data_IF_441697315484
#
_entry.id   IF_441697315484
#
_cell.length_a   1.000
_cell.length_b   1.000
_cell.length_c   1.000
_cell.angle_alpha   90.00
_cell.angle_beta   90.00
_cell.angle_gamma   90.00
#
_symmetry.space_group_name_H-M   'P 1'
#
loop_
_entity.id
_entity.type
_entity.pdbx_description
1 polymer ?
#
# COMPACT_ATOMS: atom_id res chain seq x y z
N UNK A 1 71.00 -14.76 1.69
CA UNK A 1 70.18 -14.99 1.42
C UNK A 1 68.72 -15.16 1.92
N UNK A 2 68.14 -15.16 2.65
CA UNK A 2 66.87 -14.03 2.19
C UNK A 2 65.50 -15.22 2.56
N UNK A 3 65.00 -15.10 3.74
CA UNK A 3 63.46 -15.15 3.46
C UNK A 3 63.32 -16.41 4.15
N UNK A 4 62.10 -16.81 5.23
CA UNK A 4 60.69 -16.02 5.63
C UNK A 4 59.64 -16.53 4.51
N UNK A 5 59.05 -17.70 5.40
CA UNK A 5 57.75 -17.81 4.83
C UNK A 5 56.92 -18.49 5.88
N UNK A 6 56.35 -17.84 6.37
CA UNK A 6 54.69 -17.13 6.77
C UNK A 6 53.78 -18.48 6.58
N UNK A 7 53.26 -18.33 7.78
CA UNK A 7 52.15 -19.28 8.56
C UNK A 7 51.26 -18.06 8.07
N UNK A 8 50.25 -18.74 7.10
CA UNK A 8 48.76 -18.49 6.40
C UNK A 8 47.81 -19.14 7.36
N UNK A 9 47.31 -18.09 8.50
CA UNK A 9 46.18 -18.49 8.80
C UNK A 9 45.34 -17.84 8.47
N UNK A 10 44.16 -18.82 8.31
CA UNK A 10 42.99 -18.95 7.70
C UNK A 10 42.23 -18.69 8.74
N UNK A 11 42.18 -17.25 8.61
CA UNK A 11 40.74 -16.62 9.87
C UNK A 11 39.62 -16.51 9.09
N UNK A 12 38.32 -17.33 9.48
CA UNK A 12 36.83 -17.23 8.83
C UNK A 12 36.19 -15.65 9.35
N UNK A 13 36.47 -15.09 8.36
CA UNK A 13 35.64 -14.05 8.64
C UNK A 13 34.15 -14.14 8.46
N UNK A 14 33.98 -14.34 9.66
CA UNK A 14 31.86 -14.71 9.87
C UNK A 14 31.68 -12.71 9.44
N UNK A 15 31.25 -12.44 8.56
CA UNK A 15 30.38 -11.53 8.19
C UNK A 15 28.90 -11.61 8.70
N UNK A 16 28.67 -11.47 9.93
CA UNK A 16 27.24 -11.18 10.11
C UNK A 16 27.07 -9.65 9.64
N UNK A 17 26.47 -10.02 8.30
CA UNK A 17 25.28 -9.03 7.54
C UNK A 17 24.00 -8.92 8.40
N UNK A 18 24.04 -7.79 9.30
CA UNK A 18 23.09 -7.22 10.16
C UNK A 18 22.21 -6.96 9.39
N UNK A 19 21.08 -7.94 8.44
CA UNK A 19 20.05 -7.61 7.58
C UNK A 19 19.17 -6.88 8.89
N UNK A 20 19.26 -5.35 8.83
CA UNK A 20 18.58 -4.74 9.60
C UNK A 20 17.28 -4.13 8.32
N UNK A 21 16.17 -5.15 8.53
CA UNK A 21 14.85 -4.99 7.94
C UNK A 21 14.65 -3.41 7.59
N UNK A 22 14.67 -3.37 6.32
CA UNK A 22 14.54 -1.81 6.14
C UNK A 22 13.11 -1.55 5.47
N UNK A 23 12.08 -0.60 5.60
CA UNK A 23 11.43 -0.14 5.39
C UNK A 23 9.91 -0.41 5.59
N UNK A 24 8.97 0.27 6.04
CA UNK A 24 7.65 -0.33 6.87
C UNK A 24 6.43 0.45 6.36
N UNK A 25 5.82 -0.43 5.54
CA UNK A 25 4.32 -0.11 4.86
C UNK A 25 3.57 1.40 5.01
N UNK A 26 3.79 2.43 4.16
CA UNK A 26 2.46 3.88 4.18
C UNK A 26 1.92 3.39 3.50
N UNK A 27 0.75 3.78 3.50
CA UNK A 27 -0.32 3.28 2.66
C UNK A 27 -1.96 4.78 3.28
N UNK A 28 -1.86 5.46 2.79
CA UNK A 28 -2.68 6.67 2.73
C UNK A 28 -4.39 5.79 2.48
N UNK A 29 -5.28 5.71 3.40
CA UNK A 29 -6.14 5.01 3.24
C UNK A 29 -7.46 5.90 2.41
N UNK A 30 -7.63 6.94 3.14
CA UNK A 30 -8.86 7.54 2.52
C UNK A 30 -8.17 9.33 2.43
N UNK A 31 -8.56 9.91 1.55
CA UNK A 31 -8.80 11.22 1.28
C UNK A 31 -9.62 11.77 1.80
N UNK A 32 -10.06 12.46 2.90
CA UNK A 32 -11.76 12.98 3.81
C UNK A 32 -11.69 14.35 3.55
N UNK A 33 -11.19 15.30 2.60
CA UNK A 33 -11.56 16.04 2.05
C UNK A 33 -11.18 16.61 0.72
N UNK A 34 -11.44 17.78 0.04
CA UNK A 34 -11.32 18.53 -1.19
C UNK A 34 -10.25 19.20 -1.89
N UNK A 35 -10.24 19.55 -2.79
CA UNK A 35 -9.20 20.68 -3.04
C UNK A 35 -10.26 22.05 -2.79
N UNK A 36 -8.81 22.82 -2.12
CA UNK A 36 -9.78 23.78 -1.37
C UNK A 36 -10.25 24.13 0.09
N UNK A 37 -9.99 23.05 0.92
CA UNK A 37 -10.52 22.74 2.17
C UNK A 37 -9.34 22.29 2.75
N UNK A 38 -9.45 22.39 4.24
CA UNK A 38 -8.48 21.65 5.03
C UNK A 38 -8.23 20.32 5.03
N UNK A 39 -7.02 19.81 5.13
CA UNK A 39 -6.19 18.47 4.79
C UNK A 39 -6.74 17.59 5.88
N UNK A 40 -7.42 16.60 5.74
CA UNK A 40 -7.78 15.51 6.30
C UNK A 40 -7.83 14.10 6.09
N UNK A 41 -7.21 13.68 6.41
CA UNK A 41 -6.66 12.21 6.05
C UNK A 41 -6.42 10.99 7.17
N UNK A 42 -6.72 9.56 6.71
CA UNK A 42 -6.54 8.68 7.40
C UNK A 42 -5.61 7.90 6.79
N UNK A 43 -4.27 7.92 7.27
CA UNK A 43 -3.46 6.87 6.95
C UNK A 43 -2.91 5.28 7.69
N UNK A 44 -2.54 4.57 7.25
CA UNK A 44 -2.38 3.19 7.60
C UNK A 44 -0.68 3.03 7.76
N UNK A 45 0.07 3.30 8.96
CA UNK A 45 1.34 2.98 9.15
C UNK A 45 1.65 1.82 9.86
N UNK A 46 2.27 1.22 9.52
CA UNK A 46 2.92 -0.13 10.07
C UNK A 46 4.83 0.23 9.74
N UNK A 47 4.96 0.95 10.73
CA UNK A 47 6.26 1.11 10.92
C UNK A 47 7.27 0.35 12.04
N UNK A 48 8.41 0.43 11.69
CA UNK A 48 9.34 -0.27 13.23
C UNK A 48 10.40 0.14 13.25
N UNK A 49 10.89 1.30 13.93
CA UNK A 49 10.20 1.26 14.85
C UNK A 49 9.10 2.27 15.05
N UNK A 50 7.59 1.86 15.97
CA UNK A 50 6.64 2.68 16.23
C UNK A 50 6.62 4.52 16.52
N UNK A 51 7.79 4.56 16.54
CA UNK A 51 7.64 5.68 17.49
C UNK A 51 7.40 7.34 17.20
N UNK A 52 6.58 7.70 17.44
CA UNK A 52 5.71 8.62 16.43
C UNK A 52 6.23 9.73 16.48
N UNK A 53 7.02 10.05 17.59
CA UNK A 53 8.07 11.33 18.15
C UNK A 53 9.08 11.46 17.05
N UNK A 54 9.27 10.26 16.41
CA UNK A 54 10.59 10.15 14.92
C UNK A 54 9.88 10.41 13.64
N UNK A 55 8.53 10.79 13.88
CA UNK A 55 8.09 11.28 12.40
C UNK A 55 7.50 11.87 12.82
N UNK A 56 7.65 13.08 11.35
CA UNK A 56 6.78 14.11 10.91
C UNK A 56 6.00 13.99 9.69
N UNK A 57 4.97 14.60 9.61
CA UNK A 57 3.69 14.63 8.69
C UNK A 57 3.48 15.71 8.31
N UNK A 58 4.05 16.20 6.64
CA UNK A 58 4.30 17.20 5.89
C UNK A 58 3.21 17.53 4.89
N UNK A 59 2.46 18.59 4.71
CA UNK A 59 1.45 19.02 3.54
C UNK A 59 2.54 19.39 2.65
N UNK A 60 3.04 19.02 1.18
CA UNK A 60 3.87 20.05 0.27
C UNK A 60 2.74 20.24 -0.37
N UNK A 61 2.98 21.63 -0.87
CA UNK A 61 2.40 22.24 -1.56
C UNK A 61 3.10 23.57 -2.39
N UNK A 62 3.97 23.30 -3.60
CA UNK A 62 4.68 23.96 -4.33
C UNK A 62 5.83 24.20 -3.20
N UNK A 63 6.46 25.48 -2.85
CA UNK A 63 7.17 25.62 -1.70
C UNK A 63 6.67 25.97 -0.29
N UNK A 64 5.48 25.69 -0.28
CA UNK A 64 5.16 26.13 0.56
C UNK A 64 4.81 24.37 1.63
N UNK A 65 5.37 24.38 3.07
CA UNK A 65 4.93 23.05 3.88
C UNK A 65 4.40 23.38 5.12
N UNK A 66 3.26 22.53 5.32
CA UNK A 66 2.71 22.41 6.66
C UNK A 66 2.74 21.39 7.08
N UNK A 67 2.91 21.29 8.93
CA UNK A 67 2.98 20.13 9.29
C UNK A 67 1.48 19.81 9.98
N UNK A 68 1.39 18.82 9.62
CA UNK A 68 -0.06 17.66 9.89
C UNK A 68 0.14 17.75 11.52
N UNK A 69 -1.12 18.04 12.12
CA UNK A 69 -1.61 17.48 13.93
C UNK A 69 -1.91 15.58 12.99
N UNK A 70 -1.31 14.72 13.99
CA UNK A 70 -1.36 13.46 14.13
C UNK A 70 -2.03 13.24 15.44
N UNK A 71 -3.43 12.66 14.86
CA UNK A 71 -4.31 11.64 15.59
C UNK A 71 -4.35 10.42 15.84
N UNK A 72 -3.54 9.44 16.80
CA UNK A 72 -4.00 8.41 16.58
C UNK A 72 -5.34 7.71 16.80
N UNK A 73 -5.82 6.69 15.99
CA UNK A 73 -6.93 6.23 15.88
C UNK A 73 -6.59 4.23 16.22
N UNK A 74 -5.69 4.23 16.09
CA UNK A 74 -5.25 2.94 16.53
C UNK A 74 -3.91 2.55 16.77
N UNK A 75 -3.96 1.29 16.77
CA UNK A 75 -2.55 0.75 16.64
C UNK A 75 -1.63 0.66 15.48
N UNK A 76 -2.17 1.15 14.48
CA UNK A 76 -1.89 1.47 12.50
C UNK A 76 -2.19 2.29 12.29
N UNK A 77 -3.54 3.10 12.53
CA UNK A 77 -4.04 4.00 12.05
C UNK A 77 -4.15 5.20 12.78
N UNK A 78 -3.89 6.29 11.97
CA UNK A 78 -3.61 7.46 12.22
C UNK A 78 -4.63 8.56 11.33
N UNK A 79 -5.01 9.69 11.96
CA UNK A 79 -5.69 10.80 11.55
C UNK A 79 -4.83 11.64 11.35
N UNK A 80 -4.84 12.40 10.37
CA UNK A 80 -4.08 13.63 10.06
C UNK A 80 -4.63 14.89 9.71
N UNK A 81 -4.81 15.81 10.53
CA UNK A 81 -5.32 17.00 10.31
C UNK A 81 -4.37 18.11 9.94
N UNK A 82 -4.84 19.52 9.11
CA UNK A 82 -4.04 21.00 9.10
C UNK A 82 -5.49 21.64 8.97
N UNK A 83 -4.54 23.07 8.81
CA UNK A 83 -5.46 24.03 8.81
C UNK A 83 -5.56 25.15 7.87
N UNK A 84 -4.47 24.65 7.02
CA UNK A 84 -4.42 25.12 5.90
C UNK A 84 -4.82 25.08 4.64
N UNK A 85 -5.82 25.84 4.17
CA UNK A 85 -6.63 25.13 2.52
C UNK A 85 -5.62 24.59 1.74
N UNK A 86 -5.90 23.52 0.78
CA UNK A 86 -5.10 22.68 0.21
C UNK A 86 -5.58 23.08 -1.48
N UNK A 87 -4.69 23.85 -2.03
CA UNK A 87 -5.29 24.65 -3.15
C UNK A 87 -4.27 24.24 -4.43
N UNK A 88 -3.36 23.31 -4.12
CA UNK A 88 -2.89 23.03 -5.48
C UNK A 88 -2.87 21.59 -5.59
N UNK A 89 -3.57 21.15 -6.66
CA UNK A 89 -3.58 19.44 -7.14
C UNK A 89 -2.51 18.91 -7.47
N UNK A 90 -1.06 19.40 -7.14
CA UNK A 90 0.26 18.64 -6.96
C UNK A 90 0.51 18.51 -5.44
N UNK A 91 -0.34 18.65 -4.29
CA UNK A 91 0.31 18.55 -3.05
C UNK A 91 0.33 17.42 -2.42
N UNK A 92 1.35 16.97 -1.67
CA UNK A 92 1.92 15.75 -1.65
C UNK A 92 1.84 15.68 0.06
N UNK A 93 1.33 14.52 0.61
CA UNK A 93 1.76 14.02 1.84
C UNK A 93 2.91 13.93 2.32
N UNK A 94 4.31 14.21 2.51
CA UNK A 94 5.21 13.95 2.82
C UNK A 94 5.46 13.70 4.09
N UNK A 95 6.21 12.29 4.32
CA UNK A 95 6.66 11.41 5.69
C UNK A 95 8.05 11.62 6.03
N UNK A 96 8.73 12.32 7.12
CA UNK A 96 9.83 12.48 7.49
C UNK A 96 10.23 11.84 8.40
N UNK A 97 11.48 10.72 8.84
CA UNK A 97 11.69 10.47 10.44
C UNK A 97 13.27 11.00 10.93
N UNK A 98 13.02 10.71 12.07
CA UNK A 98 14.32 11.52 12.71
C UNK A 98 15.60 10.19 12.90
N UNK A 99 16.22 10.15 11.98
CA UNK A 99 17.54 9.36 11.77
C UNK A 99 19.07 9.95 12.21
N UNK A 100 19.35 9.70 12.43
CA UNK A 100 21.31 9.56 12.41
C UNK A 100 21.80 11.37 13.27
N UNK A 101 20.53 11.73 13.97
CA UNK A 101 20.37 13.26 14.34
C UNK A 101 20.15 13.90 13.33
N UNK A 102 19.36 14.04 11.75
CA UNK A 102 18.75 14.47 11.07
C UNK A 102 17.15 13.92 10.41
N UNK A 103 16.43 15.04 9.80
CA UNK A 103 15.40 14.74 9.31
C UNK A 103 15.50 13.80 7.76
N UNK A 104 15.11 12.97 7.60
CA UNK A 104 15.22 11.87 6.40
C UNK A 104 13.47 12.02 5.65
N UNK A 105 13.12 12.54 4.60
CA UNK A 105 12.22 12.06 3.87
C UNK A 105 12.05 10.25 3.43
N UNK A 106 11.38 9.66 4.14
CA UNK A 106 11.36 8.11 4.34
C UNK A 106 9.67 7.66 2.86
N UNK A 107 9.11 8.72 2.44
CA UNK A 107 7.51 8.22 1.70
C UNK A 107 7.13 9.99 0.89
N UNK A 108 6.93 9.83 -0.08
CA UNK A 108 6.21 11.28 -0.49
C UNK A 108 4.87 10.23 -1.32
N UNK A 109 3.76 10.87 -0.98
CA UNK A 109 2.58 10.46 -1.38
C UNK A 109 1.69 11.67 -2.09
N UNK A 110 1.50 11.63 -3.07
CA UNK A 110 0.25 12.06 -4.14
C UNK A 110 -1.10 12.81 -3.34
N UNK A 111 -1.54 13.72 -3.26
CA UNK A 111 -3.49 13.62 -2.46
C UNK A 111 -3.99 13.81 -3.50
N UNK A 112 -4.14 14.61 -4.83
CA UNK A 112 -4.72 14.31 -5.94
C UNK A 112 -3.83 13.39 -7.13
N UNK A 113 -4.67 12.96 -8.03
CA UNK A 113 -3.79 12.78 -9.25
C UNK A 113 -3.55 13.50 -10.11
N UNK A 114 -2.54 13.81 -10.77
CA UNK A 114 -2.26 14.91 -11.48
C UNK A 114 -2.39 14.85 -13.15
N UNK A 115 -3.53 15.43 -13.28
CA UNK A 115 -4.73 15.16 -14.33
C UNK A 115 -5.33 13.46 -14.17
N UNK A 116 -6.34 13.57 -14.44
CA UNK A 116 -6.96 12.25 -14.84
C UNK A 116 -6.20 10.86 -15.07
N UNK A 117 -5.72 10.40 -14.32
CA UNK A 117 -5.42 8.87 -14.50
C UNK A 117 -6.25 7.64 -15.03
N UNK A 118 -6.69 8.58 -16.19
CA UNK A 118 -7.32 7.58 -17.09
C UNK A 118 -5.68 6.68 -17.47
N UNK A 119 -5.24 5.98 -16.74
CA UNK A 119 -5.03 4.72 -17.61
C UNK A 119 -6.58 4.44 -18.68
N UNK A 120 -5.59 5.02 -20.19
CA UNK A 120 -6.83 4.42 -20.84
C UNK A 120 -7.56 3.18 -20.39
N UNK A 121 -8.61 2.49 -20.41
CA UNK A 121 -9.64 1.86 -20.30
C UNK A 121 -8.99 1.50 -21.73
N UNK A 122 -7.95 0.82 -22.43
CA UNK A 122 -7.88 -0.31 -23.56
C UNK A 122 -9.67 -0.46 -24.06
N UNK A 123 -10.55 -0.39 -24.65
CA UNK A 123 -11.69 -0.45 -25.03
C UNK A 123 -11.90 -1.47 -24.82
N UNK A 124 -13.22 -1.78 -24.57
CA UNK A 124 -14.07 -2.79 -24.82
C UNK A 124 -14.22 -3.36 -26.57
N UNK A 125 -12.96 -4.32 -26.59
CA UNK A 125 -13.01 -4.99 -28.26
C UNK A 125 -12.49 -6.85 -28.02
N UNK A 126 -13.39 -7.45 -27.93
CA UNK A 126 -13.26 -8.86 -28.47
C UNK A 126 -12.54 -9.42 -28.15
N UNK A 127 -12.43 -10.71 -27.15
CA UNK A 127 -11.60 -11.94 -28.05
C UNK A 127 -9.91 -12.11 -26.78
N UNK A 128 -10.10 -11.15 -25.99
CA UNK A 128 -8.99 -11.70 -24.95
C UNK A 128 -9.22 -11.68 -23.86
N UNK A 129 -8.89 -12.63 -22.86
CA UNK A 129 -9.66 -13.17 -21.93
C UNK A 129 -8.87 -11.55 -20.68
N UNK A 130 -9.49 -10.83 -20.28
CA UNK A 130 -9.20 -10.23 -19.84
C UNK A 130 -8.30 -10.64 -18.11
N UNK A 131 -7.35 -10.30 -17.69
CA UNK A 131 -6.02 -10.71 -16.70
C UNK A 131 -5.77 -9.51 -15.79
N UNK A 132 -6.17 -10.06 -14.61
CA UNK A 132 -5.51 -8.72 -13.81
C UNK A 132 -3.46 -8.87 -13.73
N UNK A 133 -3.22 -7.38 -13.60
CA UNK A 133 -1.63 -7.31 -13.10
C UNK A 133 -1.19 -7.84 -12.13
N UNK A 134 -0.65 -8.29 -11.92
CA UNK A 134 0.23 -8.98 -10.69
C UNK A 134 1.21 -8.86 -10.48
N UNK A 135 1.65 -7.96 -9.72
CA UNK A 135 3.70 -8.17 -8.95
C UNK A 135 3.86 -8.81 -8.38
N UNK A 136 5.76 -9.35 -8.37
CA UNK A 136 5.67 -9.94 -7.83
C UNK A 136 6.04 -9.35 -5.86
N UNK A 137 4.90 -9.91 -5.03
CA UNK A 137 4.74 -9.67 -3.67
C UNK A 137 3.30 -9.68 -3.64
N UNK A 138 2.52 -9.12 -4.51
CA UNK A 138 1.13 -9.85 -4.79
C UNK A 138 0.62 -9.78 -3.51
N UNK A 139 -0.06 -9.10 -2.89
CA UNK A 139 -1.28 -9.26 -2.01
C UNK A 139 -2.23 -9.33 -2.90
N UNK A 140 -3.78 -10.42 -2.49
CA UNK A 140 -4.65 -10.23 -2.68
C UNK A 140 -5.37 -8.43 -2.10
N UNK A 141 -5.13 -8.42 -1.43
CA UNK A 141 -5.03 -6.47 -1.31
C UNK A 141 -4.86 -6.20 -1.94
N UNK A 142 -3.42 -6.17 -2.27
CA UNK A 142 -2.70 -5.11 -3.24
C UNK A 142 -3.22 -4.83 -4.48
N UNK A 143 -3.27 -5.89 -5.10
CA UNK A 143 -4.43 -6.32 -6.24
C UNK A 143 -5.98 -5.53 -6.29
N UNK A 144 -6.58 -6.02 -5.19
CA UNK A 144 -8.41 -5.68 -5.31
C UNK A 144 -7.82 -4.02 -5.42
N UNK A 145 -7.05 -3.34 -4.67
CA UNK A 145 -6.86 -2.04 -4.44
C UNK A 145 -6.90 -1.03 -6.03
N UNK A 146 -5.99 -1.42 -6.82
CA UNK A 146 -5.59 -1.02 -7.79
C UNK A 146 -6.96 -1.15 -9.18
N UNK A 147 -7.76 -2.16 -8.74
CA UNK A 147 -9.09 -1.94 -9.62
C UNK A 147 -10.47 -1.34 -8.60
N UNK A 148 -10.52 -0.84 -7.64
CA UNK A 148 -11.74 -0.28 -7.27
C UNK A 148 -12.09 0.53 -7.67
N UNK A 149 -11.25 1.47 -8.08
CA UNK A 149 -11.60 2.77 -9.51
C UNK A 149 -12.41 2.16 -10.27
N UNK A 150 -12.02 1.42 -11.37
CA UNK A 150 -12.18 1.20 -12.68
C UNK A 150 -13.40 0.23 -12.24
N UNK A 151 -13.50 -0.58 -11.33
CA UNK A 151 -14.31 -1.15 -11.00
C UNK A 151 -15.56 -0.61 -10.37
N UNK A 152 -15.87 0.55 -10.04
CA UNK A 152 -16.97 0.60 -9.33
C UNK A 152 -17.42 0.19 -7.88
N UNK A 153 -16.38 -0.28 -7.27
CA UNK A 153 -16.81 -0.74 -6.28
C UNK A 153 -15.30 -0.78 -4.64
N UNK A 154 -15.87 -1.30 -3.59
CA UNK A 154 -15.03 -1.18 -2.25
C UNK A 154 -13.99 -2.05 -2.61
N UNK A 155 -12.83 -2.12 -1.81
CA UNK A 155 -11.60 -2.82 -1.75
C UNK A 155 -12.31 -4.67 -1.26
N UNK A 156 -13.01 -4.86 -0.40
CA UNK A 156 -13.32 -6.18 0.37
C UNK A 156 -14.64 -6.51 -1.24
N UNK A 157 -15.41 -6.04 -1.98
CA UNK A 157 -15.88 -6.45 -2.81
C UNK A 157 -15.36 -6.84 -4.20
N UNK A 158 -13.84 -5.76 -4.67
CA UNK A 158 -12.93 -6.35 -5.53
C UNK A 158 -12.00 -7.46 -4.94
N UNK A 159 -11.98 -7.62 -3.80
CA UNK A 159 -11.38 -9.25 -2.93
C UNK A 159 -11.87 -10.30 -3.25
N UNK A 160 -13.53 -10.16 -2.85
CA UNK A 160 -14.64 -11.41 -2.99
C UNK A 160 -14.30 -11.81 -4.31
N UNK A 161 -14.95 -10.84 -5.38
CA UNK A 161 -15.09 -11.02 -6.61
C UNK A 161 -13.76 -11.56 -7.31
N UNK A 162 -12.33 -10.88 -6.91
CA UNK A 162 -11.68 -11.80 -7.99
C UNK A 162 -11.42 -12.73 -7.19
N UNK A 163 -11.57 -13.32 -5.82
CA UNK A 163 -11.38 -14.86 -4.87
C UNK A 163 -12.41 -15.81 -5.78
N UNK A 164 -13.45 -15.24 -6.38
CA UNK A 164 -14.58 -16.03 -6.65
C UNK A 164 -14.12 -16.36 -8.33
N UNK A 165 -13.92 -15.52 -9.11
CA UNK A 165 -13.36 -16.06 -10.23
C UNK A 165 -11.90 -16.77 -10.31
N UNK A 166 -11.31 -16.66 -9.42
CA UNK A 166 -10.22 -16.87 -9.11
C UNK A 166 -9.80 -18.54 -7.98
N UNK A 167 -10.75 -18.81 -7.65
CA UNK A 167 -10.04 -20.09 -6.40
C UNK A 167 -9.23 -20.55 -6.77
N UNK A 168 -8.72 -21.62 -7.89
CA UNK A 168 -7.61 -22.31 -7.86
C UNK A 168 -6.51 -21.33 -8.26
N UNK A 169 -6.28 -20.19 -7.85
CA UNK A 169 -5.01 -19.57 -7.96
C UNK A 169 -4.70 -19.54 -6.40
N UNK A 170 -5.99 -20.12 -5.38
CA UNK A 170 -5.39 -19.51 -3.65
C UNK A 170 -5.30 -21.28 -3.13
N UNK A 171 -4.14 -21.12 -2.48
CA UNK A 171 -3.91 -22.34 -1.69
C UNK A 171 -4.64 -22.55 -1.07
N UNK A 172 -4.97 -23.93 -1.17
CA UNK A 172 -6.49 -24.91 0.07
C UNK A 172 -7.63 -23.79 -0.37
N UNK A 173 -8.28 -22.97 -1.30
CA UNK A 173 -9.08 -22.33 -1.35
C UNK A 173 -9.08 -20.99 -0.22
N UNK A 174 -8.36 -20.79 0.47
CA UNK A 174 -7.93 -19.81 1.57
C UNK A 174 -7.78 -18.29 0.68
N UNK A 175 -9.12 -17.58 0.78
CA UNK A 175 -8.98 -16.19 0.66
C UNK A 175 -7.45 -15.18 0.79
N UNK A 176 -6.54 -15.94 1.73
CA UNK A 176 -5.27 -15.21 2.11
C UNK A 176 -3.86 -15.58 1.44
N UNK A 177 -4.05 -16.84 0.79
CA UNK A 177 -3.18 -18.33 0.53
C UNK A 177 -3.10 -17.89 -0.48
N UNK A 178 -2.83 -16.10 -1.71
CA UNK A 178 -2.52 -16.25 -3.42
C UNK A 178 -1.23 -16.86 -3.26
N UNK A 179 -1.51 -17.72 -4.42
CA UNK A 179 -0.13 -18.21 -5.11
C UNK A 179 1.02 -17.07 -5.46
N UNK A 180 2.22 -17.20 -5.67
CA UNK A 180 3.07 -16.19 -6.16
C UNK A 180 3.10 -16.20 -7.21
N UNK A 181 2.77 -17.25 -8.35
CA UNK A 181 2.95 -17.51 -9.94
C UNK A 181 1.44 -17.36 -10.28
N UNK A 182 0.21 -17.21 -9.60
CA UNK A 182 -1.37 -16.97 -9.70
C UNK A 182 -1.82 -16.11 -11.31
N UNK A 183 -1.75 -16.40 -12.12
CA UNK A 183 -2.39 -15.65 -13.02
C UNK A 183 -4.03 -15.61 -13.26
N UNK A 184 -4.42 -14.58 -12.56
CA UNK A 184 -5.38 -14.20 -12.44
C UNK A 184 -6.42 -13.73 -13.60
N UNK A 185 -8.10 -14.06 -13.59
CA UNK A 185 -8.84 -13.58 -14.96
C UNK A 185 -9.60 -12.25 -13.73
N UNK A 186 -10.06 -11.60 -14.53
CA UNK A 186 -10.78 -10.58 -13.91
C UNK A 186 -12.17 -10.79 -13.55
N UNK A 187 -12.82 -10.59 -12.45
CA UNK A 187 -14.18 -10.95 -12.13
C UNK A 187 -15.62 -9.97 -13.38
N UNK A 188 -16.50 -11.06 -13.43
CA UNK A 188 -17.38 -10.65 -14.10
C UNK A 188 -17.96 -9.06 -13.35
N UNK A 189 -18.75 -8.47 -14.81
CA UNK A 189 -19.40 -7.20 -14.10
C UNK A 189 -20.95 -7.59 -12.99
N UNK A 190 -21.33 -9.09 -13.54
CA UNK A 190 -22.44 -9.44 -12.41
C UNK A 190 -22.31 -9.94 -10.91
N UNK A 191 -20.52 -9.91 -10.87
CA UNK A 191 -20.04 -10.88 -10.03
C UNK A 191 -19.50 -9.43 -9.13
N UNK A 192 -19.06 -8.42 -9.69
CA UNK A 192 -18.60 -7.07 -8.94
C UNK A 192 -19.78 -6.49 -8.53
N UNK A 193 -21.19 -6.61 -9.39
CA UNK A 193 -22.71 -5.97 -8.45
C UNK A 193 -23.24 -6.87 -7.41
N UNK A 194 -22.93 -8.13 -7.21
CA UNK A 194 -23.35 -9.00 -6.16
C UNK A 194 -22.55 -8.69 -4.95
N UNK A 195 -21.39 -7.59 -4.94
CA UNK A 195 -20.68 -7.77 -3.39
C UNK A 195 -21.53 -6.63 -2.92
N UNK A 196 -22.96 -6.44 -2.59
CA UNK A 196 -23.57 -5.45 -2.18
C UNK A 196 -22.82 -4.31 -1.63
N UNK A 197 -22.79 -4.06 0.44
CA UNK A 197 -22.28 -2.85 0.51
C UNK A 197 -20.80 -3.20 1.31
N UNK A 198 -19.73 -2.11 1.56
CA UNK A 198 -18.81 -2.70 2.36
C UNK A 198 -18.50 -3.18 3.33
N UNK A 199 -19.52 -2.91 4.12
CA UNK A 199 -19.76 -3.65 5.56
C UNK A 199 -19.95 -4.89 5.56
N UNK A 200 -21.18 -5.34 4.98
CA UNK A 200 -21.53 -7.11 4.07
C UNK A 200 -20.36 -7.54 3.73
N UNK A 201 -19.87 -6.97 2.61
CA UNK A 201 -18.44 -7.77 1.84
C UNK A 201 -17.17 -8.02 3.21
N UNK A 202 -17.06 -6.76 3.82
CA UNK A 202 -16.08 -7.15 4.92
C UNK A 202 -16.16 -7.99 6.11
N UNK A 203 -18.12 -8.52 6.19
CA UNK A 203 -17.83 -9.08 7.33
C UNK A 203 -17.71 -10.55 6.49
N UNK A 204 -18.44 -11.04 5.20
CA UNK A 204 -18.11 -12.58 4.48
C UNK A 204 -16.61 -12.47 3.98
N UNK A 205 -15.91 -11.65 3.80
CA UNK A 205 -14.28 -11.79 3.78
C UNK A 205 -13.92 -12.10 5.21
N UNK A 206 -14.05 -12.00 6.11
CA UNK A 206 -13.61 -11.76 7.61
C UNK A 206 -14.06 -13.72 7.87
N UNK A 207 -14.99 -13.97 7.11
CA UNK A 207 -15.94 -15.46 7.19
C UNK A 207 -14.83 -16.40 6.87
N UNK A 208 -14.44 -16.10 5.47
CA UNK A 208 -13.78 -16.68 4.50
C UNK A 208 -12.22 -17.09 5.28
N UNK A 209 -11.91 -16.26 5.86
CA UNK A 209 -10.30 -15.96 6.62
C UNK A 209 -10.68 -17.14 7.73
N UNK A 210 -11.56 -16.73 8.28
CA UNK A 210 -11.91 -18.10 9.22
C UNK A 210 -12.17 -19.76 8.84
N UNK A 211 -12.14 -20.14 7.72
CA UNK A 211 -11.79 -21.07 7.23
C UNK A 211 -13.07 -22.44 7.62
N UNK A 212 -14.33 -21.87 7.34
CA UNK A 212 -15.56 -22.59 7.72
C UNK A 212 -15.86 -23.94 6.53
#
# INVERSE_FOLDING_TARGET
MSHLMKILCLLPVFLCCSVGAQVSHLSLNQRQFELGGYPKLRLNLVAEPRDLSRLEFLLRQGEAQERLMVQPLGRFMLQLFGVEDVTSAAAQLVVRQYRGDSWHEIASLALFDASGSSHSPGGASTGEACRLEVDVGDTLWRIARRYTGPWHTHVYGAMLAIYEANRQAFVGQKIDALRRDASLICPGKDSLAAQGDEAGARLRFEALQAGT
#
